data_IF_550098041066
#
_entry.id   IF_550098041066
#
_cell.length_a   1.000
_cell.length_b   1.000
_cell.length_c   1.000
_cell.angle_alpha   90.00
_cell.angle_beta   90.00
_cell.angle_gamma   90.00
#
_symmetry.space_group_name_H-M   'P 1'
#
loop_
_entity.id
_entity.type
_entity.pdbx_description
1 polymer ?
#
# COMPACT_ATOMS: atom_id res chain seq x y z
N UNK A 1 -37.66 20.84 45.72
CA UNK A 1 -36.06 20.56 45.72
C UNK A 1 -35.94 19.35 44.77
N UNK A 2 -36.08 19.67 43.74
CA UNK A 2 -35.28 18.57 42.49
C UNK A 2 -34.25 19.02 42.09
N UNK A 3 -33.39 17.56 42.31
CA UNK A 3 -31.73 17.44 41.38
C UNK A 3 -31.80 15.90 42.03
N UNK A 4 -32.08 15.34 40.89
CA UNK A 4 -31.96 13.92 40.31
C UNK A 4 -30.79 13.69 39.38
N UNK A 5 -29.29 13.31 40.06
CA UNK A 5 -28.14 13.21 39.21
C UNK A 5 -28.52 11.81 38.09
N UNK A 6 -28.50 12.27 36.88
CA UNK A 6 -28.18 11.56 35.93
C UNK A 6 -27.03 11.15 35.56
N UNK A 7 -26.67 10.08 35.60
CA UNK A 7 -25.68 9.17 35.56
C UNK A 7 -25.41 9.13 34.08
N UNK A 8 -24.04 9.65 33.68
CA UNK A 8 -23.59 9.43 32.01
C UNK A 8 -22.73 8.53 32.19
N UNK A 9 -23.31 7.44 31.38
CA UNK A 9 -23.15 6.10 30.85
C UNK A 9 -22.21 6.62 29.92
N UNK A 10 -20.65 6.98 29.80
CA UNK A 10 -19.77 6.89 28.72
C UNK A 10 -19.43 5.26 28.17
N UNK A 11 -20.97 5.08 26.91
CA UNK A 11 -20.32 4.08 26.23
C UNK A 11 -19.12 4.89 25.18
N UNK A 12 -17.72 4.42 25.64
CA UNK A 12 -16.51 4.53 24.72
C UNK A 12 -17.10 3.98 23.55
N UNK A 13 -16.97 4.24 22.11
CA UNK A 13 -17.13 3.41 21.13
C UNK A 13 -15.61 2.79 20.72
N UNK A 14 -15.76 1.48 21.25
CA UNK A 14 -14.50 0.83 20.53
C UNK A 14 -14.43 1.11 19.14
N UNK A 15 -13.72 1.67 18.83
CA UNK A 15 -13.23 1.93 17.06
C UNK A 15 -13.18 0.56 16.78
N UNK A 16 -13.96 0.07 16.30
CA UNK A 16 -13.90 -1.41 15.10
C UNK A 16 -12.82 -1.09 14.26
N UNK A 17 -11.70 -2.30 14.32
CA UNK A 17 -10.59 -2.09 13.43
C UNK A 17 -11.28 -2.20 12.00
N UNK A 18 -10.53 -1.70 11.24
CA UNK A 18 -12.00 -1.48 9.97
C UNK A 18 -11.70 -2.84 8.98
N UNK A 19 -12.70 -2.72 8.62
CA UNK A 19 -12.49 -4.40 7.35
C UNK A 19 -11.85 -3.94 6.71
N UNK A 20 -10.66 -3.62 6.07
CA UNK A 20 -10.45 -4.09 4.53
C UNK A 20 -9.82 -5.09 4.42
N UNK A 21 -9.68 -4.85 2.83
CA UNK A 21 -9.15 -5.82 2.05
C UNK A 21 -8.91 -5.30 0.67
N UNK A 22 -7.94 -6.20 -0.14
CA UNK A 22 -7.08 -5.72 -1.15
C UNK A 22 -7.96 -6.35 -2.64
N UNK A 23 -8.08 -5.46 -3.73
CA UNK A 23 -8.92 -6.33 -4.74
C UNK A 23 -8.32 -5.54 -6.27
N UNK A 24 -8.38 -6.49 -7.13
CA UNK A 24 -8.40 -5.63 -8.20
C UNK A 24 -9.68 -5.51 -8.66
N UNK A 25 -9.74 -4.38 -9.49
CA UNK A 25 -11.12 -3.54 -10.18
C UNK A 25 -11.21 -2.92 -11.38
N UNK A 26 -11.79 -2.25 -12.61
CA UNK A 26 -11.34 -1.29 -12.90
C UNK A 26 -11.93 -0.02 -12.41
N UNK A 27 -10.69 1.17 -13.12
CA UNK A 27 -11.01 2.02 -11.69
C UNK A 27 -10.66 3.15 -12.91
N UNK A 28 -11.16 4.56 -13.02
CA UNK A 28 -11.17 5.27 -13.54
C UNK A 28 -9.63 6.35 -13.49
N UNK A 29 -8.69 6.84 -14.75
CA UNK A 29 -8.40 7.10 -14.14
C UNK A 29 -8.58 8.92 -14.35
N UNK A 30 -8.29 9.49 -13.17
CA UNK A 30 -8.51 11.44 -13.29
C UNK A 30 -8.55 11.94 -14.05
N UNK A 31 -7.63 11.97 -14.95
CA UNK A 31 -6.71 12.41 -16.16
C UNK A 31 -7.57 12.48 -17.26
N UNK A 32 -7.10 11.54 -17.99
CA UNK A 32 -7.89 10.81 -19.28
C UNK A 32 -9.20 10.00 -19.00
N UNK A 33 -9.50 9.73 -18.12
CA UNK A 33 -10.74 8.97 -18.00
C UNK A 33 -11.13 8.00 -18.53
N UNK A 34 -9.69 7.08 -18.64
CA UNK A 34 -9.82 5.73 -19.09
C UNK A 34 -9.90 4.73 -18.38
N UNK A 35 -10.92 3.41 -18.55
CA UNK A 35 -10.91 2.38 -18.06
C UNK A 35 -9.65 1.96 -17.54
N UNK A 36 -8.92 1.62 -16.61
CA UNK A 36 -7.43 0.68 -16.54
C UNK A 36 -7.88 0.00 -14.44
N UNK A 37 -7.19 -1.19 -14.89
CA UNK A 37 -7.28 -2.30 -14.23
C UNK A 37 -6.34 -1.39 -12.77
N UNK A 38 -7.19 -1.34 -11.24
CA UNK A 38 -6.81 -0.35 -10.67
C UNK A 38 -6.70 -1.61 -9.71
N UNK A 39 -5.55 -1.38 -8.68
CA UNK A 39 -5.61 -2.76 -6.89
C UNK A 39 -6.14 -1.24 -5.98
N UNK A 40 -7.28 -1.88 -5.49
CA UNK A 40 -7.86 -1.27 -4.43
C UNK A 40 -7.94 -1.24 -3.10
N UNK A 41 -7.86 -0.87 -2.19
CA UNK A 41 -8.46 -0.94 -0.93
C UNK A 41 -9.87 -0.81 -0.82
N UNK A 42 -10.61 -1.92 -0.11
CA UNK A 42 -11.72 -2.03 -0.13
C UNK A 42 -11.71 -1.81 1.65
N UNK A 43 -12.54 -0.55 2.23
CA UNK A 43 -12.73 -0.44 3.45
C UNK A 43 -14.07 -0.56 3.95
N UNK A 44 -14.53 -0.79 4.69
CA UNK A 44 -15.72 -0.55 4.92
C UNK A 44 -16.84 -0.33 3.69
N UNK A 45 -16.79 -1.22 2.72
CA UNK A 45 -17.78 -1.14 1.22
C UNK A 45 -17.10 0.15 0.28
N UNK A 46 -15.95 1.40 1.00
CA UNK A 46 -15.49 2.21 0.38
C UNK A 46 -14.51 1.75 -0.28
N UNK A 47 -14.01 2.07 -2.24
CA UNK A 47 -12.85 1.87 -2.33
C UNK A 47 -11.88 2.58 -2.39
N UNK A 48 -10.56 3.01 -1.99
CA UNK A 48 -9.39 3.91 -1.94
C UNK A 48 -8.42 3.11 -3.00
N UNK A 49 -8.52 3.50 -4.13
CA UNK A 49 -6.87 3.42 -5.26
C UNK A 49 -5.65 3.48 -4.88
N UNK A 50 -5.11 2.33 -4.80
CA UNK A 50 -3.47 1.96 -4.22
C UNK A 50 -2.76 2.36 -5.40
N UNK A 51 -3.14 1.62 -7.10
CA UNK A 51 -2.17 1.18 -8.21
C UNK A 51 -2.99 0.93 -8.87
N UNK A 52 -3.19 2.56 -9.68
CA UNK A 52 -3.60 2.15 -11.56
C UNK A 52 -2.28 1.63 -12.33
N UNK A 53 -2.63 0.37 -13.09
CA UNK A 53 -1.94 -0.22 -13.63
C UNK A 53 -2.29 0.21 -15.49
N UNK A 54 -1.28 1.68 -15.63
CA UNK A 54 -1.14 2.65 -16.91
C UNK A 54 0.09 1.41 -17.61
N UNK A 55 -0.92 1.12 -18.88
CA UNK A 55 -0.08 1.65 -20.07
C UNK A 55 1.19 1.19 -20.03
N UNK A 56 2.16 2.06 -19.51
CA UNK A 56 3.81 2.25 -19.95
C UNK A 56 4.53 2.27 -19.52
N UNK A 57 4.27 2.71 -17.87
CA UNK A 57 5.66 2.62 -16.98
C UNK A 57 5.54 0.73 -16.39
N UNK A 58 4.99 -0.20 -16.40
CA UNK A 58 5.22 -1.81 -15.95
C UNK A 58 5.42 -2.32 -16.55
N UNK A 59 4.93 -2.11 -18.50
CA UNK A 59 4.57 -2.99 -19.28
C UNK A 59 5.17 -4.00 -19.94
N UNK A 60 7.30 -3.78 -19.61
CA UNK A 60 7.50 -4.41 -20.67
C UNK A 60 8.22 -5.76 -19.62
N UNK A 61 7.47 -6.81 -19.10
CA UNK A 61 7.58 -7.80 -18.93
C UNK A 61 6.90 -9.08 -19.21
N UNK A 62 6.21 -9.25 -20.31
CA UNK A 62 5.02 -10.09 -20.69
C UNK A 62 4.20 -10.01 -19.95
N UNK A 63 4.11 -9.38 -19.25
CA UNK A 63 2.38 -9.88 -17.88
C UNK A 63 1.55 -8.83 -18.71
N UNK A 64 -0.01 -9.08 -18.44
CA UNK A 64 -0.70 -7.81 -18.93
C UNK A 64 -1.08 -7.33 -17.79
N UNK A 65 -1.91 -5.94 -17.94
CA UNK A 65 -1.70 -5.04 -16.78
C UNK A 65 -2.97 -5.78 -15.65
N UNK A 66 -3.94 -6.09 -16.16
CA UNK A 66 -4.71 -6.96 -15.62
C UNK A 66 -4.54 -7.61 -14.36
N UNK A 67 -3.33 -8.76 -14.42
CA UNK A 67 -2.50 -9.85 -14.83
C UNK A 67 -1.95 -9.23 -13.06
N UNK A 68 -1.07 -8.49 -13.05
CA UNK A 68 0.16 -7.48 -12.15
C UNK A 68 -1.40 -7.22 -11.16
N UNK A 69 -2.44 -6.16 -11.43
CA UNK A 69 -3.57 -5.78 -10.83
C UNK A 69 -3.10 -7.13 -9.46
N UNK A 70 -4.14 -8.11 -10.11
CA UNK A 70 -4.43 -9.22 -9.44
C UNK A 70 -3.39 -9.71 -8.31
N UNK A 71 -2.12 -9.83 -8.67
CA UNK A 71 -0.83 -10.74 -8.05
C UNK A 71 -0.90 -9.67 -6.31
N UNK A 72 -0.61 -8.03 -7.21
CA UNK A 72 -0.43 -7.10 -6.36
C UNK A 72 -1.48 -7.22 -4.85
N UNK A 73 -2.58 -7.20 -5.86
CA UNK A 73 -3.44 -7.18 -5.12
C UNK A 73 -3.71 -8.54 -3.85
N UNK A 74 -3.93 -9.70 -4.28
CA UNK A 74 -3.49 -11.15 -3.36
C UNK A 74 -2.51 -10.73 -2.52
N UNK A 75 -1.27 -10.37 -2.75
CA UNK A 75 0.09 -10.06 -2.02
C UNK A 75 -0.40 -9.19 -1.21
N UNK A 76 -0.58 -8.09 -1.46
CA UNK A 76 -1.33 -7.37 -0.78
C UNK A 76 -1.98 -7.78 0.67
N UNK A 77 -3.18 -8.21 0.00
CA UNK A 77 -4.12 -9.28 1.17
C UNK A 77 -3.42 -10.13 1.84
N UNK A 78 -2.47 -10.89 1.37
CA UNK A 78 -2.08 -11.75 2.49
C UNK A 78 -0.84 -11.22 3.10
N UNK A 79 -0.26 -10.12 2.60
CA UNK A 79 0.53 -9.81 4.27
C UNK A 79 0.09 -8.78 4.93
N UNK A 80 -1.07 -8.25 4.80
CA UNK A 80 -1.97 -7.42 5.59
C UNK A 80 -2.72 -8.50 6.57
N UNK A 81 -3.17 -9.80 6.01
CA UNK A 81 -4.02 -10.81 7.11
C UNK A 81 -2.79 -11.56 7.92
N UNK A 82 -1.41 -11.27 7.31
CA UNK A 82 -0.38 -12.13 7.99
C UNK A 82 0.25 -10.70 8.77
N UNK A 83 0.18 -9.51 9.04
CA UNK A 83 0.25 -8.98 9.73
C UNK A 83 1.96 -8.29 9.60
N UNK A 84 2.29 -8.40 8.27
CA UNK A 84 3.70 -8.60 8.01
C UNK A 84 4.00 -7.05 7.28
N UNK A 85 2.79 -6.76 6.88
CA UNK A 85 3.07 -5.03 6.29
C UNK A 85 3.80 -3.97 6.88
N UNK A 86 4.84 -3.81 7.32
CA UNK A 86 5.68 -3.17 8.60
C UNK A 86 6.08 -2.16 7.60
N UNK A 87 7.39 -2.60 7.15
CA UNK A 87 8.06 -1.62 6.52
C UNK A 87 8.22 -2.26 4.61
N UNK A 88 8.01 -0.94 4.08
CA UNK A 88 7.73 -1.07 2.76
C UNK A 88 9.28 -0.68 2.41
N UNK A 89 10.06 -1.77 1.26
CA UNK A 89 11.36 -0.90 0.69
C UNK A 89 11.71 -1.83 -0.53
N UNK A 90 12.82 -1.48 -1.00
CA UNK A 90 13.20 -2.24 -2.23
C UNK A 90 14.22 -3.37 -2.09
N UNK A 91 14.11 -4.41 -3.00
CA UNK A 91 15.32 -5.52 -2.73
C UNK A 91 15.05 -5.90 -3.70
N UNK A 92 15.79 -7.14 -3.94
CA UNK A 92 16.24 -8.49 -4.63
C UNK A 92 15.81 -9.78 -4.07
N UNK A 93 14.94 -10.43 -5.17
CA UNK A 93 14.47 -12.10 -5.13
C UNK A 93 14.49 -12.81 -6.07
N UNK A 94 15.31 -13.64 -6.24
CA UNK A 94 16.05 -14.01 -7.34
C UNK A 94 16.57 -13.25 -8.53
N UNK A 95 17.48 -12.25 -7.82
CA UNK A 95 18.19 -11.35 -8.82
C UNK A 95 17.14 -10.91 -9.90
N UNK A 96 15.68 -10.66 -9.63
CA UNK A 96 14.80 -9.77 -9.91
C UNK A 96 14.71 -8.07 -8.94
N UNK A 97 15.05 -7.18 -9.24
CA UNK A 97 14.39 -6.19 -8.45
C UNK A 97 12.66 -6.12 -7.96
N UNK A 98 12.68 -5.75 -6.70
CA UNK A 98 11.11 -6.38 -6.20
C UNK A 98 10.76 -4.87 -5.12
N UNK A 99 9.33 -4.67 -5.11
CA UNK A 99 9.54 -3.84 -4.00
C UNK A 99 8.69 -5.20 -3.12
N UNK A 100 9.02 -4.89 -1.36
CA UNK A 100 8.79 -6.09 -0.59
C UNK A 100 8.56 -5.27 0.35
N UNK A 101 8.22 -6.69 1.80
CA UNK A 101 8.58 -5.65 2.94
C UNK A 101 9.26 -6.51 3.10
N UNK A 102 9.52 -6.06 4.89
CA UNK A 102 10.70 -6.32 5.38
C UNK A 102 9.95 -6.15 7.48
N UNK A 103 11.06 -6.91 8.33
CA UNK A 103 10.95 -6.56 9.56
C UNK A 103 11.43 -5.21 10.45
N UNK A 104 12.80 -4.98 9.68
CA UNK A 104 13.35 -4.21 10.30
C UNK A 104 14.22 -3.56 9.09
N UNK A 105 14.82 -2.10 9.29
CA UNK A 105 15.64 -1.28 8.49
C UNK A 105 17.04 -2.39 8.59
N UNK A 106 17.56 -2.65 6.90
CA UNK A 106 18.48 -3.51 7.11
C UNK A 106 18.24 -4.82 6.33
N UNK A 107 16.87 -5.18 6.81
CA UNK A 107 16.46 -6.45 6.82
C UNK A 107 16.25 -7.09 5.62
N UNK A 108 16.14 -8.40 5.44
CA UNK A 108 16.22 -8.85 3.91
C UNK A 108 14.31 -8.36 3.87
N UNK A 109 14.11 -8.88 2.42
CA UNK A 109 13.39 -8.91 2.01
C UNK A 109 12.30 -10.37 2.32
N UNK A 110 11.29 -10.18 3.36
CA UNK A 110 10.30 -11.10 3.63
C UNK A 110 9.01 -11.59 2.28
N UNK A 111 8.16 -10.21 2.30
CA UNK A 111 7.39 -10.47 1.25
C UNK A 111 7.17 -9.93 0.04
N UNK A 112 7.47 -10.30 -1.11
CA UNK A 112 6.95 -9.86 -2.44
C UNK A 112 5.85 -9.15 -2.79
N UNK A 113 5.68 -7.51 -3.07
CA UNK A 113 4.74 -7.11 -3.31
C UNK A 113 4.43 -6.92 -4.62
N UNK A 114 5.54 -5.91 -4.90
CA UNK A 114 5.67 -5.50 -6.65
C UNK A 114 6.77 -5.96 -7.61
N UNK A 115 6.76 -6.29 -8.53
CA UNK A 115 7.97 -7.06 -9.29
C UNK A 115 8.46 -5.91 -10.42
N UNK A 116 9.75 -5.38 -10.14
CA UNK A 116 10.45 -4.26 -11.14
C UNK A 116 11.11 -4.84 -11.59
N UNK A 117 10.88 -4.00 -13.40
CA UNK A 117 12.20 -3.95 -13.80
C UNK A 117 13.40 -3.11 -13.78
N UNK A 118 14.91 -4.10 -14.52
CA UNK A 118 15.79 -3.56 -13.68
C UNK A 118 15.77 -1.92 -14.29
N UNK A 119 15.07 -1.37 -15.24
CA UNK A 119 14.93 0.17 -15.45
C UNK A 119 13.92 1.05 -14.68
N UNK A 120 13.11 0.17 -13.99
CA UNK A 120 11.83 1.33 -13.22
C UNK A 120 12.82 1.87 -11.79
N UNK A 121 12.40 3.13 -11.48
CA UNK A 121 12.63 3.52 -10.69
C UNK A 121 11.71 3.30 -9.00
N UNK A 122 12.55 2.00 -8.49
CA UNK A 122 11.81 1.75 -7.32
C UNK A 122 12.14 2.47 -6.32
N UNK A 123 12.51 3.08 -6.08
CA UNK A 123 12.93 4.79 -4.54
C UNK A 123 11.44 5.52 -5.14
N UNK A 124 11.50 5.66 -5.82
CA UNK A 124 10.13 6.55 -6.67
C UNK A 124 9.12 5.72 -6.46
N UNK A 125 8.84 4.51 -6.56
CA UNK A 125 7.39 3.88 -6.28
C UNK A 125 7.50 3.58 -5.03
N UNK A 126 8.42 3.22 -3.84
CA UNK A 126 8.63 3.08 -2.66
C UNK A 126 8.00 4.17 -2.20
N UNK A 127 8.19 5.33 -2.81
CA UNK A 127 7.82 6.65 -2.05
C UNK A 127 6.48 6.80 -2.06
N UNK A 128 6.16 6.73 -3.67
CA UNK A 128 4.47 7.22 -4.28
C UNK A 128 3.53 5.82 -3.25
N UNK A 129 4.03 4.92 -3.56
CA UNK A 129 3.23 3.69 -2.21
C UNK A 129 2.88 3.87 -0.72
N UNK A 130 4.32 4.91 -0.53
CA UNK A 130 4.55 4.86 0.97
C UNK A 130 3.00 6.29 1.40
N UNK A 131 3.30 7.65 0.15
CA UNK A 131 2.43 8.54 0.77
C UNK A 131 1.11 7.98 0.11
N UNK A 132 0.56 6.83 -0.42
CA UNK A 132 -0.81 6.51 -0.79
C UNK A 132 -0.96 6.07 0.37
N UNK A 133 -0.40 5.41 0.84
CA UNK A 133 -0.49 3.87 2.30
C UNK A 133 -0.41 5.23 3.28
N UNK A 134 -0.11 6.34 3.56
CA UNK A 134 0.02 7.29 4.39
C UNK A 134 0.96 7.12 5.48
N UNK A 135 1.83 6.17 4.53
CA UNK A 135 3.38 5.80 5.40
C UNK A 135 4.37 7.17 5.68
N UNK A 136 4.94 6.66 6.95
CA UNK A 136 6.25 7.39 7.05
C UNK A 136 7.45 6.62 7.12
N UNK A 137 8.57 7.72 6.58
CA UNK A 137 10.11 7.65 6.17
C UNK A 137 10.65 6.82 7.73
N UNK A 138 10.77 6.19 7.76
CA UNK A 138 11.72 5.17 8.88
C UNK A 138 13.11 5.96 9.19
N UNK A 139 13.50 4.98 7.89
CA UNK A 139 15.19 5.49 7.58
C UNK A 139 15.49 5.45 6.27
N UNK A 140 16.91 5.77 5.81
CA UNK A 140 17.34 6.38 4.66
C UNK A 140 18.87 4.98 4.89
N UNK A 141 18.94 4.08 4.16
CA UNK A 141 20.38 3.54 4.33
C UNK A 141 20.75 3.79 2.57
N UNK A 142 22.38 3.99 2.38
CA UNK A 142 23.32 3.91 1.61
C UNK A 142 23.34 2.37 1.16
N UNK A 143 22.72 2.88 -0.47
CA UNK A 143 23.28 1.16 -0.84
C UNK A 143 24.78 0.82 -0.75
N UNK A 144 25.15 -0.50 -0.67
CA UNK A 144 26.11 -1.08 -0.88
C UNK A 144 27.52 -0.61 -1.80
N UNK A 145 26.98 -0.70 -3.04
CA UNK A 145 27.03 -0.23 -4.53
C UNK A 145 28.34 1.08 -4.56
N UNK A 146 27.33 1.79 -3.70
CA UNK A 146 27.77 3.52 -3.43
C UNK A 146 26.95 4.29 -4.65
N UNK A 147 25.42 3.53 -5.26
CA UNK A 147 25.05 4.02 -5.91
C UNK A 147 23.10 4.27 -5.77
N UNK A 148 23.06 5.21 -4.87
CA UNK A 148 22.20 5.17 -4.41
C UNK A 148 21.94 5.16 -3.11
N UNK A 149 20.48 5.60 -2.80
CA UNK A 149 19.81 5.36 -2.14
C UNK A 149 18.48 3.84 -1.67
N UNK A 150 18.35 3.73 -0.32
CA UNK A 150 17.20 2.74 0.13
C UNK A 150 16.43 3.08 1.34
N UNK A 151 15.20 3.51 1.25
CA UNK A 151 14.20 3.59 2.15
C UNK A 151 13.43 2.93 2.89
N UNK A 152 12.91 3.24 4.31
CA UNK A 152 12.41 1.71 4.87
C UNK A 152 10.78 2.85 4.80
N UNK A 153 9.78 2.77 4.25
CA UNK A 153 8.56 3.31 4.55
C UNK A 153 7.52 2.59 5.09
N UNK A 154 7.48 2.62 6.49
CA UNK A 154 6.64 2.42 7.64
C UNK A 154 5.27 2.83 6.99
N UNK A 155 4.01 1.71 7.19
CA UNK A 155 2.80 1.91 6.57
C UNK A 155 1.36 1.56 7.63
N UNK A 156 0.53 1.79 8.19
CA UNK A 156 -0.16 1.29 8.89
C UNK A 156 -1.47 1.41 8.48
N UNK A 157 -1.63 0.15 7.65
CA UNK A 157 -2.98 0.07 7.10
C UNK A 157 -4.23 0.12 7.44
N UNK A 158 -4.29 -0.10 9.09
CA UNK A 158 -5.46 0.56 10.22
C UNK A 158 -5.73 1.58 9.57
N UNK A 159 -4.85 2.24 10.26
CA UNK A 159 -4.54 3.89 10.17
C UNK A 159 -5.35 4.65 8.89
N UNK A 160 -4.19 4.10 8.01
CA UNK A 160 -4.81 4.62 6.37
C UNK A 160 -6.22 4.27 6.02
N UNK A 161 -6.67 3.02 6.56
CA UNK A 161 -8.33 2.85 6.50
C UNK A 161 -8.72 3.83 7.01
N UNK A 162 -9.09 4.11 8.16
CA UNK A 162 -9.66 5.57 8.98
C UNK A 162 -9.51 6.95 8.24
N UNK A 163 -8.41 7.40 7.51
CA UNK A 163 -8.92 8.59 6.47
C UNK A 163 -9.90 8.69 5.79
N UNK A 164 -10.32 9.84 5.73
CA UNK A 164 -11.72 10.04 4.86
C UNK A 164 -10.88 10.22 3.66
N UNK A 165 -11.55 9.75 2.62
CA UNK A 165 -11.60 9.85 1.17
C UNK A 165 -12.52 10.73 0.83
N UNK A 166 -11.33 11.71 0.44
CA UNK A 166 -12.26 13.13 -0.06
C UNK A 166 -12.41 11.80 -1.89
N UNK A 167 -13.84 12.16 -1.90
CA UNK A 167 -14.33 11.81 -3.38
C UNK A 167 -14.12 12.88 -4.00
N UNK A 168 -13.30 13.07 -5.10
CA UNK A 168 -13.55 14.05 -5.82
C UNK A 168 -14.45 13.74 -6.67
N UNK A 169 -15.45 14.55 -6.07
CA UNK A 169 -17.22 14.90 -6.98
C UNK A 169 -16.46 15.30 -8.57
#
# INVERSE_FOLDING_TARGET
>A
MQNNQASFNAINPISAKPNVRFMCSEGKDPETQQSLPTTYALINDSKKAIIRWESDRFANAGWQRYKRCTEVASRLEKVYNSNTLNLITTGTINSQPVICTTAAAGGDCQDLLITLKPEDDGLGIVKELGEILNGRLLETESKPDGQGQKIYMQVDVDRFAQIPTFQED
#
